data_IF_325145619086
#
_entry.id   IF_325145619086
#
_cell.length_a   1.000
_cell.length_b   1.000
_cell.length_c   1.000
_cell.angle_alpha   90.00
_cell.angle_beta   90.00
_cell.angle_gamma   90.00
#
_symmetry.space_group_name_H-M   'P 1'
#
loop_
_entity.id
_entity.type
_entity.pdbx_description
1 polymer ?
#
# COMPACT_ATOMS: atom_id res chain seq x y z
N UNK A 1 23.60 -7.20 31.52
CA UNK A 1 23.67 -6.27 30.13
C UNK A 1 22.65 -6.86 29.10
N UNK A 2 21.71 -5.84 29.40
CA UNK A 2 20.24 -6.97 28.63
C UNK A 2 19.39 -5.70 27.83
N UNK A 3 19.94 -4.29 28.32
CA UNK A 3 19.02 -3.32 27.90
C UNK A 3 19.44 -3.36 26.52
N UNK A 4 20.53 -3.07 25.68
CA UNK A 4 21.06 -3.05 24.56
C UNK A 4 20.51 -4.21 23.41
N UNK A 5 20.57 -5.36 23.74
CA UNK A 5 19.67 -6.20 22.87
C UNK A 5 18.20 -6.00 22.60
N UNK A 6 17.73 -5.84 23.51
CA UNK A 6 15.85 -5.44 23.59
C UNK A 6 15.72 -4.17 22.48
N UNK A 7 16.45 -3.05 22.16
CA UNK A 7 16.60 -2.28 21.90
C UNK A 7 16.85 -2.42 20.67
N UNK A 8 17.81 -3.16 19.71
CA UNK A 8 18.01 -3.66 18.93
C UNK A 8 17.12 -4.69 18.00
N UNK A 9 16.59 -5.28 18.75
CA UNK A 9 15.35 -6.47 17.93
C UNK A 9 13.82 -5.80 17.55
N UNK A 10 13.35 -5.04 18.76
CA UNK A 10 12.56 -3.60 18.93
C UNK A 10 12.44 -2.76 17.66
N UNK A 11 13.65 -1.86 17.24
CA UNK A 11 13.62 -1.36 16.14
C UNK A 11 13.87 -2.05 14.97
N UNK A 12 14.10 -3.12 14.79
CA UNK A 12 14.48 -3.90 13.23
C UNK A 12 13.04 -4.24 12.91
N UNK A 13 12.41 -5.06 14.13
CA UNK A 13 10.89 -5.00 13.86
C UNK A 13 10.04 -3.43 13.75
N UNK A 14 9.97 -2.86 14.08
CA UNK A 14 9.52 -1.62 13.43
C UNK A 14 10.07 -1.34 11.98
N UNK A 15 11.43 -1.23 11.71
CA UNK A 15 11.84 -0.82 10.26
C UNK A 15 11.03 -1.81 8.87
N UNK A 16 10.97 -2.91 9.60
CA UNK A 16 10.35 -3.90 8.94
C UNK A 16 8.67 -3.62 8.55
N UNK A 17 8.25 -3.50 9.55
CA UNK A 17 6.55 -3.22 9.55
C UNK A 17 6.14 -1.87 8.66
N UNK A 18 7.43 -0.80 8.91
CA UNK A 18 7.13 0.14 7.93
C UNK A 18 7.64 0.15 6.40
N UNK A 19 8.48 -1.04 6.50
CA UNK A 19 8.81 -1.25 5.15
C UNK A 19 8.25 -1.95 4.42
N UNK A 20 7.37 -3.10 4.91
CA UNK A 20 6.13 -3.62 4.52
C UNK A 20 4.68 -2.73 4.19
N UNK A 21 4.74 -1.80 4.67
CA UNK A 21 3.86 -0.97 4.89
C UNK A 21 4.11 -0.37 3.31
N UNK A 22 5.36 0.19 2.92
CA UNK A 22 5.63 1.17 1.96
C UNK A 22 5.47 0.02 0.67
N UNK A 23 5.49 -1.36 0.82
CA UNK A 23 5.53 -2.08 -0.30
C UNK A 23 4.50 -2.26 -0.51
N UNK A 24 3.46 -2.36 0.56
CA UNK A 24 1.82 -2.60 -0.05
C UNK A 24 1.59 -0.84 -0.70
N UNK A 25 2.16 0.34 -0.31
CA UNK A 25 1.77 1.12 -1.20
C UNK A 25 2.20 1.90 -2.48
N UNK A 26 3.48 1.21 -2.53
CA UNK A 26 3.88 0.68 -4.03
C UNK A 26 3.22 0.06 -4.64
N UNK A 27 2.80 -1.06 -4.67
CA UNK A 27 1.83 -2.36 -4.89
C UNK A 27 0.15 -1.20 -5.25
N UNK A 28 0.02 -0.44 -4.50
CA UNK A 28 -1.24 0.26 -4.75
C UNK A 28 -0.89 1.40 -5.84
N UNK A 29 0.00 1.85 -5.78
CA UNK A 29 -0.11 2.89 -6.89
C UNK A 29 0.81 2.09 -8.15
N UNK A 30 1.13 1.19 -8.54
CA UNK A 30 1.51 0.51 -9.23
C UNK A 30 0.19 -0.15 -10.10
N UNK A 31 -1.09 -0.80 -9.16
CA UNK A 31 -2.18 -1.44 -9.81
C UNK A 31 -3.09 0.41 -10.55
N UNK A 32 -2.22 1.30 -9.64
CA UNK A 32 -3.12 2.52 -10.51
C UNK A 32 -2.67 2.97 -11.56
N UNK A 33 -1.48 2.99 -11.70
CA UNK A 33 -0.98 2.77 -13.14
C UNK A 33 -0.79 2.10 -14.12
N UNK A 34 -1.50 0.99 -14.07
CA UNK A 34 -1.83 0.01 -14.62
C UNK A 34 -3.21 0.07 -15.07
N UNK A 35 -4.37 0.49 -14.25
CA UNK A 35 -5.42 1.41 -14.74
C UNK A 35 -5.11 2.07 -15.63
N UNK A 36 -4.28 3.40 -15.60
CA UNK A 36 -4.34 4.31 -16.58
C UNK A 36 -4.03 3.68 -17.95
N UNK A 37 -2.83 2.91 -17.85
CA UNK A 37 -2.43 2.08 -19.34
C UNK A 37 -3.98 1.75 -19.59
N UNK A 38 -4.66 1.00 -19.13
CA UNK A 38 -5.80 0.49 -19.63
C UNK A 38 -6.72 1.41 -20.68
N UNK A 39 -6.59 2.73 -20.22
CA UNK A 39 -7.43 4.10 -21.06
C UNK A 39 -6.48 4.70 -21.98
N UNK A 40 -4.94 4.51 -21.96
CA UNK A 40 -4.48 5.04 -22.66
C UNK A 40 -4.54 5.31 -24.31
N UNK A 41 -5.08 4.74 -25.02
CA UNK A 41 -5.53 4.52 -26.09
C UNK A 41 -6.66 4.24 -25.74
N UNK A 42 -7.71 4.93 -25.17
CA UNK A 42 -9.05 5.07 -25.12
C UNK A 42 -10.37 5.17 -26.19
N UNK A 43 -11.20 4.92 -26.98
CA UNK A 43 -11.66 5.24 -28.07
C UNK A 43 -13.11 5.44 -27.35
N UNK A 44 -13.40 4.96 -26.47
CA UNK A 44 -14.95 5.27 -25.99
C UNK A 44 -15.56 4.16 -25.94
N UNK A 45 -14.86 2.71 -25.72
CA UNK A 45 -15.61 1.89 -25.28
C UNK A 45 -15.95 1.17 -24.02
N UNK A 46 -17.58 0.83 -24.16
CA UNK A 46 -17.91 0.36 -22.47
C UNK A 46 -17.02 -0.36 -21.84
N UNK A 47 -17.25 -1.79 -22.35
CA UNK A 47 -15.71 -2.19 -21.63
C UNK A 47 -14.68 -1.95 -21.08
N UNK A 48 -13.76 -1.23 -22.06
CA UNK A 48 -12.69 -0.65 -21.47
C UNK A 48 -12.95 0.38 -19.93
N UNK A 49 -13.74 0.86 -20.08
CA UNK A 49 -14.05 1.41 -19.21
C UNK A 49 -14.30 0.64 -18.18
N UNK A 50 -15.58 -0.14 -18.06
CA UNK A 50 -15.54 -1.22 -16.92
C UNK A 50 -14.09 -1.97 -16.19
N UNK A 51 -12.80 -2.36 -17.35
CA UNK A 51 -12.09 -3.15 -16.88
C UNK A 51 -11.13 -1.51 -16.41
N UNK A 52 -11.06 -0.31 -16.75
CA UNK A 52 -10.47 0.48 -15.95
C UNK A 52 -11.06 0.84 -14.62
N UNK A 53 -12.64 0.79 -14.25
CA UNK A 53 -13.12 1.17 -12.82
C UNK A 53 -12.92 -0.24 -11.93
N UNK A 54 -12.39 -1.43 -12.19
CA UNK A 54 -12.30 -2.57 -12.01
C UNK A 54 -10.96 -2.14 -11.26
N UNK A 55 -9.84 -2.24 -12.81
CA UNK A 55 -8.20 -1.67 -11.62
C UNK A 55 -8.24 -0.62 -10.75
N UNK A 56 -8.69 0.30 -10.59
CA UNK A 56 -9.03 1.74 -9.97
C UNK A 56 -9.54 1.07 -8.69
N UNK A 57 -10.47 0.24 -8.20
CA UNK A 57 -11.35 -0.08 -7.14
C UNK A 57 -9.62 -1.11 -6.73
N UNK A 58 -9.45 -1.72 -7.29
CA UNK A 58 -7.90 -3.36 -6.57
C UNK A 58 -7.22 -1.86 -6.42
N UNK A 59 -6.89 -0.87 -6.79
CA UNK A 59 -5.75 -0.26 -6.35
C UNK A 59 -6.49 0.46 -5.22
N UNK A 60 -7.46 1.08 -5.18
CA UNK A 60 -8.45 1.90 -4.42
C UNK A 60 -8.09 0.75 -2.83
N UNK A 61 -8.77 -0.56 -3.46
CA UNK A 61 -8.84 -1.41 -1.72
C UNK A 61 -7.39 -1.95 -1.36
N UNK A 62 -6.03 -2.06 -2.26
CA UNK A 62 -4.61 -2.14 -2.07
C UNK A 62 -4.27 -0.93 -1.07
N UNK A 63 -4.88 0.45 -1.36
CA UNK A 63 -4.19 1.52 -0.63
C UNK A 63 -5.10 1.82 0.73
N UNK A 64 -6.60 1.52 0.65
CA UNK A 64 -7.18 1.56 2.00
C UNK A 64 -6.41 0.22 3.00
N UNK A 65 -5.91 -0.89 1.83
CA UNK A 65 -5.35 -1.78 3.24
C UNK A 65 -3.98 -0.77 4.12
N UNK A 66 -3.04 -0.51 3.17
CA UNK A 66 -1.79 0.27 3.25
C UNK A 66 -1.85 1.31 4.44
N UNK A 67 -3.33 2.31 4.03
CA UNK A 67 -3.63 2.91 5.06
C UNK A 67 -4.20 2.15 6.61
N UNK A 68 -4.70 1.56 6.53
CA UNK A 68 -5.15 0.93 7.76
C UNK A 68 -4.18 0.23 8.46
N UNK A 69 -3.25 -0.36 7.83
CA UNK A 69 -1.73 -1.00 8.45
C UNK A 69 -0.16 0.28 8.78
N UNK A 70 -1.10 1.12 8.23
CA UNK A 70 -0.04 2.85 8.72
C UNK A 70 -0.57 3.10 9.71
N UNK A 71 -2.00 3.30 10.03
CA UNK A 71 -2.43 3.57 11.08
C UNK A 71 -2.25 2.75 12.37
N UNK A 72 -2.00 1.48 12.24
CA UNK A 72 -1.95 0.40 13.42
C UNK A 72 -0.50 0.72 13.52
N UNK A 73 0.72 0.51 12.84
CA UNK A 73 2.29 1.05 12.82
C UNK A 73 2.20 2.47 14.00
N UNK A 74 1.51 3.45 13.25
CA UNK A 74 1.48 4.94 14.54
C UNK A 74 0.84 5.21 15.03
N UNK A 75 -0.31 3.94 15.63
CA UNK A 75 -1.04 4.21 16.97
C UNK A 75 0.04 3.56 17.88
N UNK A 76 0.71 2.58 17.70
CA UNK A 76 1.51 2.16 18.56
C UNK A 76 2.49 2.97 19.11
N UNK A 77 2.95 4.32 18.41
CA UNK A 77 4.10 5.05 18.35
C UNK A 77 3.10 6.18 19.49
N UNK A 78 2.21 6.00 20.06
CA UNK A 78 1.42 6.77 21.05
C UNK A 78 0.89 6.32 22.17
N UNK A 79 1.53 5.33 22.91
CA UNK A 79 1.74 4.91 24.28
C UNK A 79 3.04 4.63 24.29
#
# INVERSE_FOLDING_TARGET
MNSQTLGYTTTNRRDDEVTRNAEMFFEADRLDALAYEIIESYSGDAQTWSRFTEAKKRADAQRTVAYREWMRIHRSKRK
#
